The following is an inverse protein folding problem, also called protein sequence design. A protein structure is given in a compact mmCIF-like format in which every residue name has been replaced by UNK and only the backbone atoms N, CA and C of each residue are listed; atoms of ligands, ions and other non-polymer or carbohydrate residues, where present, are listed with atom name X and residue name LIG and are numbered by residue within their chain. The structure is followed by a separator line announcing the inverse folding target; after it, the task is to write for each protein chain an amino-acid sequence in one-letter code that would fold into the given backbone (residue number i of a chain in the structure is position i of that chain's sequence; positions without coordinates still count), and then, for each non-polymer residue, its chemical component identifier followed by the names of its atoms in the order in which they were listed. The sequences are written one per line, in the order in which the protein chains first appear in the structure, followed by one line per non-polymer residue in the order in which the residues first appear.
data_IF_485910875317
#
_entry.id   IF_485910875317
#
_cell.length_a   1.000
_cell.length_b   1.000
_cell.length_c   1.000
_cell.angle_alpha   90.00
_cell.angle_beta   90.00
_cell.angle_gamma   90.00
#
_symmetry.space_group_name_H-M   'P 1'
#
loop_
_entity.id
_entity.type
_entity.pdbx_description
1 polymer ?
#
# COMPACT_ATOMS: atom_id res chain seq x y z
N UNK A 1 7.25 -5.47 -19.88
CA UNK A 1 6.45 -7.07 -18.92
C UNK A 1 5.43 -6.47 -18.27
N UNK A 2 4.20 -6.82 -18.64
CA UNK A 2 2.57 -6.02 -17.87
C UNK A 2 2.49 -6.90 -17.10
N UNK A 3 2.30 -6.54 -15.86
CA UNK A 3 1.66 -6.73 -14.66
C UNK A 3 1.04 -7.76 -14.50
N UNK A 4 -0.17 -7.84 -15.35
CA UNK A 4 -0.77 -8.45 -15.21
C UNK A 4 -1.45 -9.29 -16.82
N UNK A 5 -1.35 -10.38 -16.57
CA UNK A 5 -1.93 -11.55 -17.57
C UNK A 5 -2.97 -11.64 -18.52
N UNK A 6 -3.32 -12.00 -19.36
CA UNK A 6 -4.46 -12.11 -20.18
C UNK A 6 -5.34 -13.00 -19.21
N UNK A 7 -4.91 -13.99 -18.46
CA UNK A 7 -5.91 -14.80 -17.49
C UNK A 7 -6.67 -13.59 -16.66
N UNK A 8 -5.31 -12.80 -15.90
CA UNK A 8 -6.08 -12.24 -14.74
C UNK A 8 -6.79 -10.74 -15.76
N UNK A 9 -6.60 -9.99 -16.86
CA UNK A 9 -7.59 -9.82 -17.26
C UNK A 9 -8.61 -10.17 -17.52
N UNK A 10 -9.07 -11.24 -18.01
CA UNK A 10 -9.60 -12.29 -17.60
C UNK A 10 -10.75 -12.20 -16.68
N UNK A 11 -10.18 -12.19 -15.52
CA UNK A 11 -10.58 -12.80 -14.48
C UNK A 11 -11.50 -11.42 -13.83
N UNK A 12 -10.53 -10.22 -13.95
CA UNK A 12 -10.86 -9.04 -13.81
C UNK A 12 -12.46 -8.81 -14.72
N UNK A 13 -12.73 -9.06 -16.28
CA UNK A 13 -13.67 -8.75 -16.44
C UNK A 13 -14.96 -9.63 -15.85
N UNK A 14 -14.98 -10.98 -15.46
CA UNK A 14 -15.81 -12.11 -14.92
C UNK A 14 -16.10 -11.11 -13.58
N UNK A 15 -14.88 -11.60 -12.77
CA UNK A 15 -16.06 -11.00 -11.28
C UNK A 15 -15.46 -9.44 -11.06
N UNK A 16 -14.92 -8.18 -11.40
CA UNK A 16 -14.90 -7.33 -11.14
C UNK A 16 -14.10 -6.96 -10.05
N UNK A 17 -12.81 -7.32 -9.89
CA UNK A 17 -11.38 -7.93 -9.14
C UNK A 17 -10.43 -8.57 -9.58
N UNK A 18 -8.98 -7.97 -9.67
CA UNK A 18 -8.20 -8.38 -9.51
C UNK A 18 -6.90 -8.26 -8.76
N UNK A 19 -6.02 -9.33 -8.36
CA UNK A 19 -5.10 -9.02 -7.18
C UNK A 19 -3.26 -9.02 -8.32
N UNK A 20 -2.82 -8.39 -7.91
CA UNK A 20 -2.10 -7.87 -8.66
C UNK A 20 -0.50 -8.42 -7.59
N UNK A 21 -0.28 -9.35 -7.83
CA UNK A 21 1.00 -9.87 -6.64
C UNK A 21 2.23 -9.33 -7.08
N UNK A 22 3.37 -8.73 -6.02
CA UNK A 22 4.31 -8.14 -5.96
C UNK A 22 4.40 -6.82 -6.67
N UNK A 23 3.08 -6.27 -5.96
CA UNK A 23 3.05 -4.67 -7.01
C UNK A 23 4.30 -3.69 -6.84
N UNK A 24 4.71 -3.65 -5.67
CA UNK A 24 5.83 -3.17 -5.30
C UNK A 24 7.18 -4.17 -4.86
N UNK A 25 7.91 -3.72 -4.43
CA UNK A 25 9.25 -4.44 -3.75
C UNK A 25 8.75 -4.69 -2.16
N UNK A 26 8.85 -5.79 -1.72
CA UNK A 26 9.08 -5.94 -0.56
C UNK A 26 9.33 -4.55 0.61
N UNK A 27 11.03 -4.14 0.30
CA UNK A 27 11.34 -3.09 1.27
C UNK A 27 10.53 -2.19 0.83
N UNK A 28 9.95 -1.55 -0.12
CA UNK A 28 9.41 -0.40 0.04
C UNK A 28 7.80 -0.40 0.66
N UNK A 29 7.25 -1.37 0.72
CA UNK A 29 6.15 -2.24 1.64
C UNK A 29 6.59 -2.14 2.94
N UNK A 30 7.63 -2.77 3.38
CA UNK A 30 8.07 -2.55 4.95
C UNK A 30 8.25 -0.88 4.89
N UNK A 31 9.28 -0.12 4.01
CA UNK A 31 9.61 1.31 5.01
C UNK A 31 8.22 2.07 5.02
N UNK A 32 7.18 2.01 4.04
CA UNK A 32 5.64 2.35 4.63
C UNK A 32 4.99 2.26 5.21
N UNK A 33 5.50 1.00 6.03
CA UNK A 33 4.75 0.16 7.31
C UNK A 33 5.75 0.80 8.41
N UNK A 34 7.07 1.25 8.43
CA UNK A 34 8.14 1.51 9.58
C UNK A 34 7.54 3.08 9.62
N UNK A 35 7.21 4.00 8.04
CA UNK A 35 6.80 5.35 8.01
C UNK A 35 5.39 5.63 9.30
N UNK A 36 4.67 3.84 9.43
CA UNK A 36 3.54 4.76 10.28
C UNK A 36 3.73 4.25 11.08
N UNK A 37 4.54 3.69 11.49
CA UNK A 37 4.61 3.21 13.06
C UNK A 37 5.62 4.59 14.02
N UNK A 38 6.62 5.20 12.92
CA UNK A 38 7.46 6.42 13.57
C UNK A 38 6.16 7.66 13.07
N UNK A 39 5.47 7.61 12.60
CA UNK A 39 3.93 8.98 12.60
C UNK A 39 3.52 8.59 13.83
N UNK A 40 3.20 7.33 13.89
CA UNK A 40 2.25 7.00 15.46
C UNK A 40 2.73 6.90 16.85
N UNK A 41 4.50 7.08 16.61
CA UNK A 41 5.01 6.73 17.85
C UNK A 41 4.99 5.84 18.81
N UNK A 42 4.76 5.15 17.83
CA UNK A 42 4.69 3.26 18.56
C UNK A 42 5.79 2.65 18.31
N UNK A 43 5.85 1.61 18.90
CA UNK A 43 6.89 0.69 18.55
C UNK A 43 6.21 -0.71 18.03
N UNK A 44 6.70 -1.61 17.16
CA UNK A 44 5.73 -2.80 16.83
C UNK A 44 6.03 -3.70 17.22
N UNK A 45 7.41 -3.83 18.14
CA UNK A 45 7.59 -4.88 19.15
C UNK A 45 7.47 -4.41 20.65
N UNK A 46 6.80 -3.14 21.12
CA UNK A 46 6.44 -2.83 22.34
C UNK A 46 4.93 -2.51 22.25
N UNK A 47 4.17 -3.20 23.11
CA UNK A 47 2.70 -2.86 23.09
C UNK A 47 2.41 -1.76 24.02
N UNK A 48 3.22 -1.46 25.15
CA UNK A 48 2.76 -0.83 25.72
C UNK A 48 2.87 0.99 25.13
N UNK A 49 3.51 0.94 24.05
CA UNK A 49 3.62 2.31 23.13
C UNK A 49 2.23 2.10 21.96
N UNK A 50 1.74 1.52 22.21
CA UNK A 50 0.31 1.28 21.44
C UNK A 50 -0.54 2.10 21.99
N UNK A 51 -0.84 2.38 23.12
CA UNK A 51 -1.82 2.75 24.43
C UNK A 51 -1.21 4.39 24.21
N UNK A 52 -1.62 5.44 23.22
CA UNK A 52 -0.93 7.09 23.93
C UNK A 52 -1.90 7.27 24.91
N UNK A 53 -1.51 8.04 25.71
CA UNK A 53 -2.37 9.32 26.76
C UNK A 53 -2.06 10.45 26.62
N UNK A 54 -3.27 11.41 26.02
CA UNK A 54 -4.31 10.78 25.83
C UNK A 54 -4.46 9.85 24.57
N UNK A 55 -5.79 9.06 24.81
CA UNK A 55 -5.65 8.34 23.43
C UNK A 55 -5.76 8.91 21.91
N UNK A 56 -5.98 8.15 21.12
CA UNK A 56 -5.72 8.68 19.72
C UNK A 56 -7.12 8.44 19.72
N UNK A 57 -7.57 9.94 18.93
CA UNK A 57 -9.36 9.94 18.05
C UNK A 57 -9.47 8.75 16.69
N UNK A 58 -10.25 8.21 16.51
CA UNK A 58 -10.33 7.64 15.19
C UNK A 58 -9.50 6.38 14.77
N UNK A 59 -9.98 5.74 13.82
CA UNK A 59 -9.29 4.24 13.23
C UNK A 59 -8.36 4.97 12.39
N UNK A 60 -8.72 6.05 11.84
CA UNK A 60 -7.48 6.09 10.39
C UNK A 60 -6.47 6.68 10.83
N UNK A 61 -5.20 6.16 10.28
CA UNK A 61 -3.64 7.56 10.35
C UNK A 61 -3.79 8.33 9.60
N UNK A 62 -3.83 9.62 9.53
CA UNK A 62 -3.66 10.66 9.02
C UNK A 62 -2.37 11.03 8.54
N UNK A 63 -2.00 10.00 8.28
CA UNK A 63 -0.30 10.37 7.48
C UNK A 63 -0.85 11.21 6.22
N UNK A 64 -0.37 12.35 5.96
CA UNK A 64 -0.49 12.60 4.46
C UNK A 64 0.01 12.62 3.60
N UNK A 65 1.55 13.21 3.86
CA UNK A 65 2.50 13.29 3.03
C UNK A 65 4.09 12.49 3.58
N UNK A 66 4.60 11.40 2.57
CA UNK A 66 5.84 10.93 3.19
C UNK A 66 5.81 10.49 2.24
N UNK A 67 7.67 10.71 2.00
CA UNK A 67 8.29 9.69 0.68
C UNK A 67 7.83 8.50 0.44
N UNK A 68 8.62 7.55 1.63
CA UNK A 68 8.32 6.00 1.75
C UNK A 68 6.55 5.62 0.82
N UNK A 69 5.44 6.67 1.27
CA UNK A 69 4.40 5.98 0.79
C UNK A 69 4.04 6.66 -0.85
N UNK A 70 4.83 7.37 -0.92
CA UNK A 70 4.65 8.21 -2.73
C UNK A 70 5.74 7.21 -3.35
N UNK A 71 6.49 6.46 -2.53
CA UNK A 71 7.54 5.47 -3.28
C UNK A 71 6.71 4.15 -3.80
N UNK A 72 5.57 3.77 -3.20
CA UNK A 72 4.61 3.15 -3.22
C UNK A 72 3.41 3.22 -4.34
N UNK A 73 3.02 4.74 -4.47
CA UNK A 73 1.98 5.35 -5.03
C UNK A 73 2.21 5.26 -6.47
N UNK A 74 3.56 5.67 -6.79
CA UNK A 74 4.49 6.18 -7.77
C UNK A 74 5.29 5.05 -8.37
N UNK A 75 5.01 3.82 -7.87
CA UNK A 75 5.67 2.53 -8.56
C UNK A 75 5.57 2.39 -9.75
N UNK A 76 5.86 1.93 -10.82
CA UNK A 76 5.46 2.32 -12.03
C UNK A 76 4.72 0.88 -12.54
N UNK A 77 4.71 -0.58 -11.78
CA UNK A 77 4.12 -1.84 -11.90
C UNK A 77 3.01 -1.38 -11.70
N UNK A 78 2.27 -0.32 -10.36
CA UNK A 78 1.24 -0.20 -10.04
C UNK A 78 0.21 1.03 -11.22
N UNK A 79 1.40 2.13 -12.01
CA UNK A 79 0.72 2.70 -12.88
C UNK A 79 0.25 1.84 -14.00
N UNK A 80 0.70 0.79 -13.92
CA UNK A 80 1.26 -0.40 -15.66
C UNK A 80 -0.27 -1.09 -15.66
N UNK A 81 -0.05 -1.19 -13.92
CA UNK A 81 -1.56 -2.45 -13.86
C UNK A 81 -3.13 -1.40 -14.01
N UNK A 82 -2.86 -0.29 -13.64
CA UNK A 82 -4.05 0.28 -13.37
C UNK A 82 -4.37 1.26 -15.11
N UNK A 83 -3.11 1.05 -15.95
CA UNK A 83 -3.16 1.45 -17.95
C UNK A 83 -3.89 0.27 -18.09
N UNK A 84 -3.21 -1.37 -17.96
CA UNK A 84 -3.61 -2.38 -18.49
C UNK A 84 -5.63 -2.66 -18.32
N UNK A 85 -6.21 -2.35 -16.82
CA UNK A 85 -7.10 -2.41 -16.75
C UNK A 85 -8.16 -0.78 -17.12
N UNK A 86 -7.80 0.14 -17.11
CA UNK A 86 -8.76 1.11 -17.78
C UNK A 86 -8.36 1.01 -19.37
N UNK A 87 -7.13 0.70 -20.22
CA UNK A 87 -6.48 0.48 -21.46
C UNK A 87 -6.20 1.89 -21.49
N UNK A 88 -5.37 2.61 -21.32
CA UNK A 88 -4.96 4.00 -21.34
C UNK A 88 -3.43 4.20 -21.44
#
# INVERSE_FOLDING_TARGET
MSPLSQADLDFWEENGYVIVRNAVPRENAERAEQAVWEFLKMDPVNPDTWYPDPPRRGIMVEIYQHQALWNNRQYPKIHQAFSQIWQT
#
